data_IF_520356720083
#
_entry.id   IF_520356720083
#
_cell.length_a   1.000
_cell.length_b   1.000
_cell.length_c   1.000
_cell.angle_alpha   90.00
_cell.angle_beta   90.00
_cell.angle_gamma   90.00
#
_symmetry.space_group_name_H-M   'P 1'
#
loop_
_entity.id
_entity.type
_entity.pdbx_description
1 polymer ?
#
# COMPACT_ATOMS: atom_id res chain seq x y z
N UNK A 1 -20.05 22.41 58.97
CA UNK A 1 -19.53 23.69 57.53
C UNK A 1 -18.16 24.19 56.99
N UNK A 2 -17.58 23.49 56.68
CA UNK A 2 -15.77 23.57 56.00
C UNK A 2 -16.38 24.93 55.09
N UNK A 3 -15.59 26.15 55.59
CA UNK A 3 -15.97 27.33 54.75
C UNK A 3 -15.18 26.91 53.54
N UNK A 4 -15.51 27.04 51.84
CA UNK A 4 -14.88 26.51 51.07
C UNK A 4 -13.30 27.60 51.05
N UNK A 5 -12.60 27.01 50.62
CA UNK A 5 -11.27 27.48 50.51
C UNK A 5 -10.21 27.62 52.12
N UNK A 6 -10.88 26.95 53.32
CA UNK A 6 -10.06 27.25 53.92
C UNK A 6 -8.58 26.36 53.85
N UNK A 7 -7.64 25.85 53.97
CA UNK A 7 -6.30 24.74 53.88
C UNK A 7 -6.19 23.46 55.11
N UNK A 8 -7.55 24.14 55.93
CA UNK A 8 -8.07 22.61 56.64
C UNK A 8 -8.73 21.60 56.02
N UNK A 9 -9.77 22.54 55.25
CA UNK A 9 -10.89 21.63 55.05
C UNK A 9 -10.53 21.22 53.30
N UNK A 10 -9.51 21.33 52.90
CA UNK A 10 -8.77 20.79 51.69
C UNK A 10 -7.81 19.91 52.57
N UNK A 11 -7.30 19.60 53.32
CA UNK A 11 -6.46 18.37 53.77
C UNK A 11 -7.26 17.25 54.27
N UNK A 12 -8.42 18.07 55.13
CA UNK A 12 -9.15 16.68 55.72
C UNK A 12 -9.74 16.34 54.55
N UNK A 13 -10.33 16.56 52.95
CA UNK A 13 -10.71 16.02 51.88
C UNK A 13 -9.88 15.19 51.44
N UNK A 14 -8.38 15.70 51.14
CA UNK A 14 -7.66 14.89 50.52
C UNK A 14 -7.07 13.58 51.62
N UNK A 15 -7.44 13.47 53.00
CA UNK A 15 -7.31 12.37 53.70
C UNK A 15 -8.26 11.51 53.91
N UNK A 16 -9.47 12.21 53.61
CA UNK A 16 -11.14 11.39 53.51
C UNK A 16 -10.75 10.11 52.74
N UNK A 17 -10.52 8.68 53.19
CA UNK A 17 -10.49 7.27 52.39
C UNK A 17 -11.89 7.61 51.92
N UNK A 18 -12.22 7.26 50.04
CA UNK A 18 -13.01 7.01 49.20
C UNK A 18 -13.91 8.01 49.07
N UNK A 19 -13.81 9.21 49.25
CA UNK A 19 -14.29 10.52 48.76
C UNK A 19 -13.12 10.55 47.39
N UNK A 20 -13.88 11.03 46.11
CA UNK A 20 -13.10 11.10 45.37
C UNK A 20 -12.57 12.82 45.13
N UNK A 21 -11.96 13.62 45.08
CA UNK A 21 -11.35 14.89 45.09
C UNK A 21 -11.33 15.19 43.63
N UNK A 22 -12.21 16.15 43.76
CA UNK A 22 -11.91 17.27 42.09
C UNK A 22 -10.92 17.37 41.93
N UNK A 23 -10.77 17.64 40.53
CA UNK A 23 -9.28 17.68 40.10
C UNK A 23 -9.36 18.76 38.57
N UNK A 24 -9.22 20.00 37.85
CA UNK A 24 -8.93 20.91 36.89
C UNK A 24 -8.03 20.94 36.94
N UNK A 25 -7.33 21.41 35.66
CA UNK A 25 -6.30 21.60 35.16
C UNK A 25 -6.13 21.91 33.75
N UNK A 26 -5.56 22.90 32.94
CA UNK A 26 -5.07 23.00 31.82
C UNK A 26 -3.87 23.71 31.49
N UNK A 27 -2.85 22.93 30.77
CA UNK A 27 -2.09 23.54 30.78
C UNK A 27 -0.95 23.03 28.97
N UNK A 28 0.38 23.09 29.02
CA UNK A 28 0.72 23.11 27.96
C UNK A 28 2.56 22.71 28.19
N UNK A 29 2.58 21.79 27.60
CA UNK A 29 3.75 20.95 27.94
C UNK A 29 5.07 21.22 26.13
N UNK A 30 5.71 22.28 25.66
CA UNK A 30 5.79 22.40 24.00
C UNK A 30 4.64 22.57 23.45
N UNK A 31 4.15 22.10 22.37
CA UNK A 31 3.49 22.24 21.48
C UNK A 31 2.27 21.54 21.61
N UNK A 32 2.45 20.77 23.30
CA UNK A 32 1.02 19.83 23.60
C UNK A 32 0.65 20.87 24.28
N UNK A 33 -1.01 20.71 24.26
CA UNK A 33 -2.00 21.52 25.37
C UNK A 33 -2.66 20.32 25.85
N UNK A 34 -2.94 20.05 26.84
CA UNK A 34 -3.53 18.99 27.66
C UNK A 34 -4.65 19.78 28.47
N UNK A 35 -5.84 19.37 28.78
CA UNK A 35 -6.45 20.02 29.36
C UNK A 35 -7.67 18.91 29.88
N UNK A 36 -7.81 18.71 31.38
CA UNK A 36 -8.67 17.75 31.90
C UNK A 36 -9.60 18.17 32.98
N UNK A 37 -11.15 17.55 33.38
CA UNK A 37 -11.28 17.80 34.31
C UNK A 37 -12.27 16.23 34.96
N UNK A 38 -12.18 16.23 36.11
CA UNK A 38 -12.68 15.10 37.25
C UNK A 38 -12.86 14.90 38.49
N UNK A 39 -12.05 13.48 38.74
CA UNK A 39 -11.97 13.23 40.21
C UNK A 39 -10.55 12.25 39.99
N UNK A 40 -9.79 12.30 41.45
CA UNK A 40 -8.89 11.37 42.07
C UNK A 40 -9.37 10.97 43.16
N UNK A 41 -9.36 9.36 43.07
CA UNK A 41 -9.66 8.16 43.91
C UNK A 41 -8.01 8.23 45.11
N UNK A 42 -8.57 8.38 46.41
CA UNK A 42 -7.08 8.47 47.23
C UNK A 42 -6.09 8.95 46.94
N UNK A 43 -6.24 10.54 46.96
CA UNK A 43 -4.84 11.61 46.58
C UNK A 43 -3.43 10.82 46.89
N UNK A 44 -3.68 11.06 48.16
CA UNK A 44 -2.44 10.92 48.87
C UNK A 44 -2.38 9.00 48.37
N UNK A 45 -2.36 8.22 48.29
CA UNK A 45 -2.08 7.09 47.71
C UNK A 45 -2.24 6.72 46.08
N UNK A 46 -2.46 7.98 45.24
CA UNK A 46 -2.62 7.87 43.79
C UNK A 46 -3.52 6.19 43.61
N UNK A 47 -4.74 6.30 44.41
CA UNK A 47 -6.02 5.12 43.80
C UNK A 47 -6.42 4.87 42.40
N UNK A 48 -6.21 6.22 42.27
CA UNK A 48 -6.55 6.10 40.52
C UNK A 48 -7.22 7.26 40.14
N UNK A 49 -7.75 7.60 39.12
CA UNK A 49 -8.44 8.93 38.20
C UNK A 49 -9.57 8.63 37.46
N UNK A 50 -10.49 9.37 37.14
CA UNK A 50 -11.40 9.34 36.28
C UNK A 50 -11.87 10.63 35.93
N UNK A 51 -11.53 10.95 34.75
CA UNK A 51 -11.19 12.66 33.93
C UNK A 51 -11.55 12.53 32.31
N UNK A 52 -12.15 13.86 32.31
CA UNK A 52 -12.41 13.69 30.88
C UNK A 52 -11.36 14.50 30.75
N UNK A 53 -10.82 13.86 29.45
CA UNK A 53 -9.41 14.33 29.63
C UNK A 53 -9.32 14.76 27.72
N UNK A 54 -8.57 16.26 27.24
CA UNK A 54 -8.26 16.49 25.94
C UNK A 54 -6.83 16.81 25.61
N UNK A 55 -6.49 15.83 24.48
CA UNK A 55 -4.84 16.54 24.37
C UNK A 55 -5.12 17.05 22.42
N UNK A 56 -3.92 18.10 22.83
CA UNK A 56 -4.16 18.72 21.58
C UNK A 56 -2.11 18.66 20.72
N UNK A 57 -2.00 18.34 19.71
CA UNK A 57 -0.62 18.91 19.67
C UNK A 57 -0.43 18.82 18.16
N UNK A 58 1.25 18.67 18.00
CA UNK A 58 1.89 18.88 16.45
C UNK A 58 1.90 17.19 16.03
N UNK A 59 1.88 16.14 17.05
CA UNK A 59 2.17 14.64 16.35
C UNK A 59 1.71 14.07 17.77
N UNK A 60 1.16 12.79 17.82
CA UNK A 60 1.30 11.93 18.62
C UNK A 60 2.35 10.95 19.15
N UNK A 61 3.45 11.07 18.19
CA UNK A 61 4.61 10.70 18.72
C UNK A 61 5.50 11.69 19.52
N UNK A 62 4.82 12.89 19.82
CA UNK A 62 5.81 13.84 21.00
C UNK A 62 4.99 13.48 22.41
N UNK A 63 3.82 12.90 22.20
CA UNK A 63 3.06 12.07 23.81
C UNK A 63 3.46 11.36 24.36
N UNK A 64 4.91 10.67 23.69
CA UNK A 64 5.69 10.06 24.56
C UNK A 64 6.81 10.72 25.66
N UNK A 65 6.79 11.56 25.99
CA UNK A 65 7.60 12.40 26.62
C UNK A 65 6.69 12.62 27.90
N UNK A 66 5.61 12.90 27.60
CA UNK A 66 4.74 13.15 28.66
C UNK A 66 3.99 12.22 29.14
N UNK A 67 3.89 10.98 28.89
CA UNK A 67 2.73 9.95 28.91
C UNK A 67 3.65 7.90 28.83
N UNK A 68 5.06 8.24 28.23
CA UNK A 68 5.40 6.96 28.03
C UNK A 68 5.21 6.10 26.98
N UNK A 69 3.91 6.50 26.58
CA UNK A 69 3.25 5.59 25.16
C UNK A 69 3.80 5.77 24.30
N UNK A 70 4.19 4.91 23.74
CA UNK A 70 4.83 5.09 21.87
C UNK A 70 3.84 5.11 21.39
N UNK A 71 3.89 5.94 20.58
CA UNK A 71 2.61 6.06 19.59
C UNK A 71 3.71 6.62 18.29
N UNK A 72 2.99 6.72 16.85
CA UNK A 72 3.51 6.97 15.71
C UNK A 72 3.21 8.39 15.53
N UNK A 73 4.45 9.09 14.94
CA UNK A 73 4.57 10.21 14.25
C UNK A 73 3.31 10.58 13.12
N UNK A 74 2.95 11.39 13.47
CA UNK A 74 1.16 11.74 12.63
C UNK A 74 1.36 13.48 12.37
N UNK A 75 0.38 14.23 11.75
CA UNK A 75 -0.36 15.27 11.38
C UNK A 75 -0.64 15.67 13.19
N UNK A 76 -0.91 16.88 12.79
CA UNK A 76 -1.64 17.67 14.23
C UNK A 76 -2.83 16.82 13.89
N UNK A 77 -2.91 16.62 15.84
CA UNK A 77 -4.14 15.85 16.51
C UNK A 77 -4.52 16.44 17.35
N UNK A 78 -6.20 16.37 18.00
CA UNK A 78 -6.84 16.92 18.86
C UNK A 78 -7.65 15.22 19.26
N UNK A 79 -7.79 15.41 20.75
CA UNK A 79 -8.63 14.23 21.24
C UNK A 79 -9.12 14.52 22.06
N UNK A 80 -10.41 13.84 22.09
CA UNK A 80 -11.10 13.99 23.72
C UNK A 80 -11.77 12.98 24.12
N UNK A 81 -11.71 12.57 25.12
CA UNK A 81 -12.15 11.38 25.86
C UNK A 81 -12.23 11.31 27.26
N UNK A 82 -12.58 10.12 27.89
CA UNK A 82 -12.55 10.09 29.31
C UNK A 82 -11.68 8.84 29.73
N UNK A 83 -10.52 8.91 30.41
CA UNK A 83 -9.52 8.53 30.67
C UNK A 83 -9.97 8.28 32.42
N UNK A 84 -9.89 6.63 32.49
CA UNK A 84 -9.98 6.07 33.88
C UNK A 84 -8.51 5.45 34.12
N UNK A 85 -8.03 5.57 35.37
CA UNK A 85 -7.20 5.11 35.38
C UNK A 85 -6.89 4.44 37.32
N UNK A 86 -6.05 2.92 36.74
CA UNK A 86 -6.20 2.30 38.25
C UNK A 86 -4.42 2.73 38.30
N UNK A 87 -3.69 3.50 39.56
CA UNK A 87 -2.67 3.28 39.51
C UNK A 87 -2.11 2.47 40.90
N UNK A 88 -0.76 1.64 40.61
CA UNK A 88 -0.53 0.67 41.31
C UNK A 88 0.73 0.54 40.97
N UNK A 89 1.68 1.35 41.95
CA UNK A 89 3.31 1.54 41.91
C UNK A 89 3.68 0.20 41.87
N UNK A 90 3.41 -0.63 42.84
CA UNK A 90 3.89 -1.91 43.07
C UNK A 90 3.86 -3.53 42.19
N UNK A 91 2.85 -2.89 41.36
CA UNK A 91 2.27 -3.86 40.03
C UNK A 91 2.13 -3.64 39.32
N UNK A 92 1.54 -3.04 38.54
CA UNK A 92 0.94 -2.74 36.97
C UNK A 92 -0.21 -1.18 37.44
N UNK A 93 0.30 -0.14 36.71
CA UNK A 93 -0.93 0.63 36.33
C UNK A 93 -1.81 0.60 34.79
N UNK A 94 -3.16 0.70 35.12
CA UNK A 94 -3.94 0.78 33.82
C UNK A 94 -4.78 2.24 33.24
N UNK A 95 -4.74 2.24 32.69
CA UNK A 95 -4.82 3.47 31.99
C UNK A 95 -5.93 3.58 31.04
N UNK A 96 -6.55 3.27 30.95
CA UNK A 96 -7.93 3.10 29.56
C UNK A 96 -8.74 4.35 29.87
N UNK A 97 -8.50 5.23 28.19
CA UNK A 97 -9.10 6.10 27.31
C UNK A 97 -10.09 5.61 26.55
N UNK A 98 -11.53 5.88 27.24
CA UNK A 98 -12.32 5.28 26.30
C UNK A 98 -13.17 6.76 25.42
N UNK A 99 -13.78 6.28 24.64
CA UNK A 99 -14.78 6.57 23.92
C UNK A 99 -14.36 8.20 23.55
N UNK A 100 -12.93 7.38 23.18
CA UNK A 100 -12.26 8.96 22.72
C UNK A 100 -12.73 9.33 21.39
N UNK A 101 -12.92 10.45 21.20
CA UNK A 101 -13.00 11.16 19.56
C UNK A 101 -12.27 11.71 19.38
N UNK A 102 -11.66 11.99 17.79
CA UNK A 102 -10.74 12.88 18.04
C UNK A 102 -10.24 13.61 15.84
N UNK A 103 -9.07 14.23 15.99
CA UNK A 103 -8.99 14.23 14.45
C UNK A 103 -7.52 14.52 14.39
N UNK A 104 -6.86 13.47 13.46
CA UNK A 104 -5.79 13.60 12.89
C UNK A 104 -5.43 13.86 11.91
N UNK A 105 -4.83 15.16 11.22
CA UNK A 105 -4.46 15.83 9.95
C UNK A 105 -6.14 16.26 9.69
N UNK A 106 -6.36 15.81 8.40
CA UNK A 106 -8.13 15.58 8.13
C UNK A 106 -8.72 14.10 8.38
N UNK A 107 -8.52 13.46 9.29
CA UNK A 107 -9.40 12.31 9.48
C UNK A 107 -9.33 12.33 10.61
N UNK A 108 -10.65 11.96 11.10
CA UNK A 108 -11.37 11.39 12.15
C UNK A 108 -11.08 10.34 12.54
N UNK A 109 -11.07 10.30 14.00
CA UNK A 109 -10.14 8.99 14.98
C UNK A 109 -11.39 8.82 16.18
N UNK A 110 -11.75 7.99 16.17
CA UNK A 110 -12.25 7.35 17.03
C UNK A 110 -11.75 5.54 18.00
N UNK A 111 -12.18 5.31 19.51
CA UNK A 111 -12.11 3.93 19.65
C UNK A 111 -11.85 4.17 21.28
N UNK A 112 -11.01 3.01 22.26
CA UNK A 112 -10.70 2.98 22.77
C UNK A 112 -9.56 2.49 23.01
N UNK A 113 -8.40 3.13 23.91
CA UNK A 113 -7.04 2.46 24.21
C UNK A 113 -6.66 1.64 25.72
N UNK A 114 -6.23 1.37 25.74
CA UNK A 114 -5.71 0.64 27.23
C UNK A 114 -3.97 0.57 27.30
N UNK A 115 -3.72 1.19 28.53
CA UNK A 115 -2.39 1.24 28.44
C UNK A 115 -1.95 0.79 29.95
N UNK A 116 -1.34 -0.70 30.04
CA UNK A 116 -0.73 -1.15 31.31
C UNK A 116 0.49 -1.04 31.43
N UNK A 117 0.77 -0.25 32.31
CA UNK A 117 2.57 -0.88 32.51
C UNK A 117 2.95 -1.47 33.42
N UNK A 118 4.27 -2.02 33.28
CA UNK A 118 4.28 -3.36 33.95
C UNK A 118 5.33 -4.14 33.25
N UNK A 119 6.12 -5.08 33.84
CA UNK A 119 7.76 -5.65 33.90
C UNK A 119 6.75 -7.43 32.97
N UNK A 120 7.25 -7.86 31.55
CA UNK A 120 8.98 -7.03 30.97
C UNK A 120 8.95 -6.09 30.54
N UNK A 121 7.33 -5.50 29.67
CA UNK A 121 7.24 -3.99 28.60
C UNK A 121 5.89 -3.56 29.18
N UNK A 122 5.46 -2.58 29.29
CA UNK A 122 4.30 -2.06 29.33
C UNK A 122 3.31 -2.10 27.86
N UNK A 123 2.25 -2.25 27.41
CA UNK A 123 1.73 -2.99 26.59
C UNK A 123 0.02 -1.92 26.09
N UNK A 124 -0.02 -2.05 25.22
CA UNK A 124 -1.05 -0.81 24.69
C UNK A 124 -2.00 -1.98 23.57
N UNK A 125 -3.08 -1.52 24.36
CA UNK A 125 -4.25 -2.65 23.21
C UNK A 125 -5.29 -1.31 22.95
N UNK A 126 -6.18 -2.13 22.04
CA UNK A 126 -7.64 -1.20 21.79
C UNK A 126 -8.14 -1.50 20.66
N UNK A 127 -8.95 -0.67 20.39
CA UNK A 127 -9.57 -0.83 18.94
C UNK A 127 -10.33 1.21 18.67
N UNK A 128 -9.35 1.35 17.59
CA UNK A 128 -9.45 2.42 16.86
C UNK A 128 -10.11 2.53 15.49
N UNK A 129 -11.21 3.50 15.16
CA UNK A 129 -11.48 3.57 13.84
C UNK A 129 -11.98 4.76 13.39
N UNK A 130 -12.18 5.32 12.51
CA UNK A 130 -12.09 6.38 11.19
C UNK A 130 -12.97 6.22 10.60
N UNK A 131 -13.99 6.57 10.06
CA UNK A 131 -15.14 7.17 9.46
C UNK A 131 -14.56 7.62 8.08
N UNK A 132 -13.73 8.53 8.08
CA UNK A 132 -13.15 9.29 7.20
C UNK A 132 -11.86 9.48 7.01
N UNK A 133 -10.97 8.37 6.71
CA UNK A 133 -9.22 8.51 6.41
C UNK A 133 -8.75 8.82 5.46
N UNK A 134 -8.09 10.07 5.58
CA UNK A 134 -7.23 10.32 4.23
C UNK A 134 -5.63 9.67 4.66
N UNK A 135 -5.43 8.89 3.30
CA UNK A 135 -4.20 8.21 3.35
C UNK A 135 -3.06 8.81 3.76
N UNK A 136 -2.95 9.93 3.13
CA UNK A 136 -2.09 10.90 3.94
C UNK A 136 -1.48 11.51 5.38
N UNK A 137 -2.33 11.08 6.15
CA UNK A 137 -2.28 11.19 7.00
C UNK A 137 -1.67 10.20 7.83
N UNK A 138 -1.48 9.09 7.46
CA UNK A 138 -1.01 7.92 7.69
C UNK A 138 0.38 7.34 6.71
N UNK A 139 0.84 8.70 6.55
CA UNK A 139 2.17 8.77 5.49
C UNK A 139 3.33 8.07 6.64
N UNK A 140 3.31 8.80 7.41
CA UNK A 140 4.47 8.83 8.57
C UNK A 140 4.44 6.95 9.42
N UNK A 141 3.66 6.62 9.00
CA UNK A 141 2.99 5.28 9.19
C UNK A 141 3.99 4.26 8.33
N UNK A 142 3.84 4.34 7.14
CA UNK A 142 4.10 3.47 6.14
C UNK A 142 5.31 4.17 5.71
N UNK A 143 6.25 5.27 5.89
CA UNK A 143 7.29 5.59 5.35
C UNK A 143 7.39 6.83 4.03
N UNK A 144 6.21 7.68 3.90
CA UNK A 144 6.05 8.21 3.09
C UNK A 144 5.15 9.69 3.27
N UNK A 145 5.89 10.84 3.35
CA UNK A 145 6.54 12.36 3.74
C UNK A 145 4.81 12.49 3.07
N UNK A 146 4.18 13.23 4.17
CA UNK A 146 2.75 13.83 4.15
C UNK A 146 3.38 15.35 3.60
N UNK A 147 3.83 15.86 3.39
CA UNK A 147 4.25 17.31 3.11
C UNK A 147 3.75 18.21 3.84
N UNK A 148 3.24 17.67 5.35
CA UNK A 148 2.60 18.82 6.05
C UNK A 148 3.02 19.16 7.34
N UNK A 149 4.17 17.84 7.71
CA UNK A 149 4.72 17.82 9.13
C UNK A 149 5.58 19.41 9.45
N UNK A 150 5.58 20.09 11.00
CA UNK A 150 6.34 20.55 11.33
C UNK A 150 7.61 20.00 11.41
N UNK A 151 8.61 20.67 11.32
CA UNK A 151 10.13 20.57 11.65
C UNK A 151 10.59 20.38 12.89
N UNK A 152 10.19 18.65 12.79
CA UNK A 152 10.30 18.12 14.80
C UNK A 152 11.90 18.22 14.04
N UNK A 153 12.55 18.56 15.38
CA UNK A 153 14.24 18.34 14.99
C UNK A 153 14.60 17.31 14.54
N UNK A 154 16.02 17.41 13.23
CA UNK A 154 16.77 17.22 13.16
C UNK A 154 16.98 15.53 13.49
N UNK A 155 16.16 14.59 13.02
CA UNK A 155 16.32 13.00 12.52
C UNK A 155 16.62 13.26 11.15
N UNK A 156 17.88 13.15 10.52
CA UNK A 156 17.80 13.23 9.11
C UNK A 156 16.90 12.08 8.27
N UNK A 157 15.88 13.07 7.76
CA UNK A 157 14.91 12.27 6.96
C UNK A 157 15.58 11.62 5.82
N UNK A 158 15.84 10.79 5.50
CA UNK A 158 16.27 10.09 4.26
C UNK A 158 15.54 10.64 2.62
N UNK A 159 15.52 11.83 2.26
CA UNK A 159 14.84 12.20 1.26
C UNK A 159 14.25 11.45 0.09
N UNK A 160 13.28 11.42 -0.04
CA UNK A 160 13.04 10.76 -1.04
C UNK A 160 13.67 10.46 -2.30
N UNK A 161 14.23 9.92 -3.31
CA UNK A 161 15.17 9.82 -3.94
C UNK A 161 14.25 10.75 -5.18
N UNK A 162 14.87 11.90 -6.21
CA UNK A 162 14.13 12.22 -7.64
C UNK A 162 14.18 10.99 -8.30
N UNK A 163 13.09 10.73 -8.93
CA UNK A 163 12.68 10.21 -9.84
C UNK A 163 12.26 8.53 -9.47
N UNK A 164 12.25 8.37 -8.19
CA UNK A 164 11.60 7.21 -7.17
C UNK A 164 10.05 7.16 -6.71
N UNK A 165 9.49 6.34 -6.66
CA UNK A 165 8.69 6.01 -6.48
C UNK A 165 7.83 5.29 -4.95
N UNK A 166 9.15 4.14 -4.93
CA UNK A 166 9.13 3.40 -3.80
C UNK A 166 9.33 4.13 -2.41
N UNK A 167 8.70 3.69 -1.55
CA UNK A 167 8.99 4.66 0.24
C UNK A 167 10.64 4.53 0.44
N UNK A 168 10.97 5.36 0.65
CA UNK A 168 12.76 5.48 0.77
C UNK A 168 12.91 5.74 2.66
N UNK A 169 11.84 5.90 3.39
CA UNK A 169 11.33 6.66 4.39
C UNK A 169 12.02 5.28 5.19
N UNK A 170 12.94 5.64 6.39
CA UNK A 170 13.08 4.27 7.03
C UNK A 170 12.10 3.95 8.68
N UNK A 171 11.66 3.20 8.74
CA UNK A 171 11.18 2.48 9.75
C UNK A 171 12.01 2.77 11.00
N UNK A 172 11.52 3.65 12.13
CA UNK A 172 11.95 3.98 13.29
C UNK A 172 11.62 2.31 14.26
N UNK A 173 12.83 1.26 14.01
CA UNK A 173 12.83 0.23 14.70
C UNK A 173 13.43 0.06 16.37
N UNK A 174 14.00 1.28 16.29
CA UNK A 174 14.54 1.59 17.66
C UNK A 174 14.31 1.68 19.09
N UNK A 175 12.44 1.75 18.78
CA UNK A 175 11.38 2.18 19.20
C UNK A 175 10.50 1.16 19.66
N UNK A 176 10.88 -0.16 18.68
CA UNK A 176 9.43 -1.24 18.77
C UNK A 176 10.20 -2.22 20.03
N UNK A 177 11.19 -2.01 20.45
CA UNK A 177 11.11 -2.49 21.84
C UNK A 177 10.61 -2.11 23.21
N UNK A 178 10.54 -0.65 22.97
CA UNK A 178 10.09 -0.47 24.44
C UNK A 178 8.70 -0.58 24.89
N UNK A 179 7.53 -1.07 23.75
CA UNK A 179 6.43 -1.48 24.00
C UNK A 179 5.91 -2.16 23.32
N UNK A 180 5.19 -2.91 24.23
CA UNK A 180 4.14 -4.22 23.24
C UNK A 180 2.41 -3.04 22.74
N UNK A 181 2.41 -4.02 21.75
CA UNK A 181 0.97 -3.22 21.12
C UNK A 181 -0.06 -4.52 20.57
N UNK A 182 -1.42 -4.36 21.06
CA UNK A 182 -2.19 -5.15 20.11
C UNK A 182 -3.39 -4.21 20.31
N UNK A 183 -3.85 -3.71 18.84
CA UNK A 183 -4.54 -2.95 18.13
C UNK A 183 -4.95 -3.20 17.30
N UNK A 184 -6.41 -3.38 17.24
CA UNK A 184 -7.66 -3.19 15.68
C UNK A 184 -7.78 -1.67 15.44
N UNK A 185 -7.59 -2.03 13.96
CA UNK A 185 -7.78 -0.26 13.06
C UNK A 185 -8.91 -1.03 12.28
N UNK A 186 -9.59 0.17 11.90
CA UNK A 186 -10.77 0.18 11.15
C UNK A 186 -10.79 1.46 10.17
N UNK A 187 -10.77 1.58 9.10
CA UNK A 187 -11.18 2.54 7.99
C UNK A 187 -11.86 2.29 7.36
N UNK A 188 -12.93 3.14 7.67
CA UNK A 188 -14.68 2.81 6.45
C UNK A 188 -14.34 3.53 5.19
N UNK A 189 -14.35 5.15 5.18
CA UNK A 189 -14.09 5.87 3.60
C UNK A 189 -12.35 5.95 3.75
N UNK A 190 -12.00 5.40 2.66
CA UNK A 190 -10.33 6.34 2.43
C UNK A 190 -10.57 6.95 1.61
N UNK A 191 -9.84 8.21 1.66
CA UNK A 191 -9.26 9.60 0.79
C UNK A 191 -8.22 9.29 0.27
N UNK A 192 -7.79 8.92 -0.85
CA UNK A 192 -6.64 8.92 -1.56
C UNK A 192 -6.44 9.70 -2.80
N UNK A 193 -5.95 11.23 -3.00
CA UNK A 193 -5.66 11.64 -4.20
C UNK A 193 -6.95 10.85 -5.69
N UNK A 194 -6.22 11.52 -6.45
CA UNK A 194 -7.60 11.21 -7.32
C UNK A 194 -7.46 9.89 -8.29
N UNK A 195 -6.49 8.65 -7.85
CA UNK A 195 -6.00 7.96 -9.30
C UNK A 195 -6.50 6.59 -8.76
N UNK A 196 -6.94 6.21 -7.38
CA UNK A 196 -7.27 4.72 -7.01
C UNK A 196 -8.12 5.05 -5.84
N UNK A 197 -9.60 4.66 -5.35
CA UNK A 197 -10.19 4.66 -4.23
C UNK A 197 -9.84 3.15 -3.67
N UNK A 198 -9.50 3.84 -2.27
CA UNK A 198 -9.42 3.04 -1.37
C UNK A 198 -10.83 2.99 -0.35
N UNK A 199 -11.46 1.92 0.07
CA UNK A 199 -12.39 1.61 1.31
C UNK A 199 -12.08 0.97 2.11
N UNK A 200 -12.92 0.54 3.05
CA UNK A 200 -13.24 -0.39 4.51
C UNK A 200 -11.49 -1.17 5.10
N UNK A 201 -10.53 -0.65 4.92
CA UNK A 201 -9.05 -0.34 5.51
C UNK A 201 -9.54 -1.07 6.75
N UNK A 202 -9.42 -2.50 7.77
CA UNK A 202 -8.81 -2.76 8.29
C UNK A 202 -7.65 -3.76 8.68
N UNK A 203 -7.14 -3.33 9.83
CA UNK A 203 -6.32 -4.76 10.60
C UNK A 203 -5.90 -4.70 11.64
N UNK A 204 -5.08 -5.66 12.29
CA UNK A 204 -4.73 -6.29 13.30
C UNK A 204 -3.68 -5.94 13.63
N UNK A 205 -3.14 -4.82 14.31
CA UNK A 205 -1.56 -4.42 14.68
C UNK A 205 -1.21 -5.25 16.28
N UNK A 206 -0.23 -5.97 16.03
CA UNK A 206 0.47 -6.96 16.98
C UNK A 206 1.98 -6.08 16.45
N UNK A 207 2.47 -5.84 18.07
CA UNK A 207 3.89 -5.74 18.38
C UNK A 207 4.55 -6.35 19.64
N UNK A 208 5.37 -6.84 19.43
CA UNK A 208 5.83 -7.82 20.28
C UNK A 208 7.55 -8.14 20.35
N UNK A 209 7.97 -7.61 21.39
CA UNK A 209 9.82 -7.96 21.20
C UNK A 209 9.99 -7.36 20.28
N UNK A 210 9.94 -6.19 19.23
CA UNK A 210 10.06 -5.34 18.25
C UNK A 210 9.79 -6.61 17.00
N UNK A 211 8.76 -7.19 17.17
CA UNK A 211 8.17 -8.10 16.28
C UNK A 211 6.75 -7.31 15.95
N UNK A 212 6.85 -6.77 14.55
CA UNK A 212 5.43 -6.29 13.92
C UNK A 212 4.59 -7.10 13.44
N UNK A 213 3.54 -7.17 13.18
CA UNK A 213 2.82 -7.94 12.44
C UNK A 213 1.21 -7.31 12.24
N UNK A 214 1.18 -7.07 10.83
CA UNK A 214 -0.16 -6.92 10.73
C UNK A 214 -0.96 -8.16 10.05
N UNK A 215 -2.02 -8.51 11.08
CA UNK A 215 -2.85 -9.91 10.25
C UNK A 215 -4.05 -9.64 11.04
N UNK A 216 -5.09 -9.71 9.92
CA UNK A 216 -4.84 -9.39 8.53
C UNK A 216 -4.67 -7.84 8.12
N UNK A 217 -4.16 -7.56 7.42
CA UNK A 217 -4.24 -5.91 6.44
C UNK A 217 -5.44 -6.04 5.20
N UNK A 218 -6.16 -5.63 5.42
CA UNK A 218 -7.46 -5.89 4.61
C UNK A 218 -7.79 -4.10 4.27
N UNK A 219 -8.07 -4.18 2.65
CA UNK A 219 -8.57 -2.78 2.16
C UNK A 219 -9.67 -2.95 0.76
N UNK A 220 -10.56 -2.29 0.31
CA UNK A 220 -11.12 -2.35 -0.80
C UNK A 220 -10.36 -1.72 -1.98
N UNK A 221 -10.48 -1.98 -3.06
CA UNK A 221 -9.33 -1.14 -4.18
C UNK A 221 -9.73 -1.59 -5.55
N UNK A 222 -10.13 -0.90 -6.57
CA UNK A 222 -10.37 -1.35 -7.58
C UNK A 222 -11.73 -2.15 -8.18
N UNK A 223 -12.54 -2.39 -6.93
CA UNK A 223 -14.05 -3.00 -7.20
C UNK A 223 -13.72 -4.17 -6.63
N UNK A 224 -12.42 -4.62 -6.11
CA UNK A 224 -12.15 -6.28 -5.57
C UNK A 224 -11.79 -5.64 -4.08
N UNK A 225 -10.64 -6.87 -3.49
CA UNK A 225 -10.17 -6.96 -2.18
C UNK A 225 -9.02 -7.26 -2.10
N UNK A 226 -8.17 -6.70 -1.43
CA UNK A 226 -6.51 -7.04 -1.26
C UNK A 226 -6.79 -7.57 0.21
N UNK A 227 -6.37 -8.50 0.77
CA UNK A 227 -6.07 -9.15 1.84
C UNK A 227 -4.19 -9.24 2.35
N UNK A 228 -3.84 -9.17 3.38
CA UNK A 228 -2.35 -9.09 3.33
C UNK A 228 -1.94 -9.45 4.94
N UNK A 229 -0.71 -10.23 5.17
CA UNK A 229 -0.25 -10.88 6.30
C UNK A 229 0.89 -9.86 6.33
N UNK A 230 1.39 -9.04 6.59
CA UNK A 230 2.84 -8.35 6.83
C UNK A 230 3.39 -8.49 8.15
N UNK A 231 4.78 -9.32 8.00
CA UNK A 231 5.59 -9.06 9.14
C UNK A 231 6.87 -8.92 9.69
N UNK A 232 6.93 -7.92 10.11
CA UNK A 232 8.33 -7.27 10.25
C UNK A 232 9.83 -7.51 11.63
N UNK A 233 10.44 -8.48 11.49
CA UNK A 233 11.11 -8.62 12.43
C UNK A 233 11.97 -7.29 12.94
N UNK A 234 11.81 -6.30 13.73
CA UNK A 234 12.80 -5.10 13.87
C UNK A 234 13.76 -5.17 14.59
N UNK A 235 13.90 -6.72 15.07
CA UNK A 235 15.20 -6.61 15.94
C UNK A 235 16.41 -7.15 15.35
N UNK A 236 16.36 -7.54 13.94
CA UNK A 236 17.00 -7.91 13.48
C UNK A 236 17.60 -6.67 12.57
N UNK A 237 19.39 -6.76 12.72
CA UNK A 237 20.17 -5.84 11.76
C UNK A 237 20.78 -7.07 10.71
N UNK A 238 20.41 -6.69 8.95
CA UNK A 238 19.30 -5.70 8.88
C UNK A 238 17.89 -6.24 8.96
N UNK A 239 16.72 -5.23 9.31
CA UNK A 239 15.48 -5.59 9.24
C UNK A 239 15.02 -6.74 8.68
N UNK A 240 14.29 -7.58 8.80
CA UNK A 240 13.92 -9.00 8.12
C UNK A 240 12.19 -8.59 7.70
N UNK A 241 11.87 -8.25 6.57
CA UNK A 241 10.05 -8.66 6.10
C UNK A 241 9.90 -9.66 5.28
N UNK A 242 8.43 -9.74 5.59
CA UNK A 242 7.60 -10.60 4.96
C UNK A 242 6.48 -10.32 4.96
N UNK A 243 5.68 -10.19 3.53
CA UNK A 243 4.39 -10.05 2.91
C UNK A 243 3.92 -10.97 2.25
N UNK A 244 2.70 -11.72 2.74
CA UNK A 244 1.75 -12.45 2.03
C UNK A 244 0.43 -11.81 1.34
N UNK A 245 0.41 -11.57 0.54
CA UNK A 245 -0.39 -10.70 -0.32
C UNK A 245 -1.41 -11.99 -1.47
N UNK A 246 -3.15 -11.46 -1.40
CA UNK A 246 -3.74 -12.38 -2.13
C UNK A 246 -5.04 -10.92 -2.34
N UNK A 247 -5.38 -10.26 -3.80
CA UNK A 247 -5.74 -9.59 -4.60
C UNK A 247 -6.81 -10.37 -5.20
N UNK A 248 -8.52 -9.91 -4.90
CA UNK A 248 -9.04 -10.63 -5.61
C UNK A 248 -10.17 -9.44 -5.82
N UNK A 249 -10.67 -10.35 -7.54
CA UNK A 249 -11.52 -9.82 -8.18
C UNK A 249 -11.36 -8.20 -8.23
N UNK A 250 -10.49 -7.72 -8.65
CA UNK A 250 -9.84 -6.53 -9.13
C UNK A 250 -9.71 -6.12 -10.29
N UNK A 251 -10.75 -5.19 -10.58
CA UNK A 251 -11.45 -4.74 -11.99
C UNK A 251 -10.53 -3.67 -13.02
N UNK A 252 -10.14 -4.36 -13.98
CA UNK A 252 -8.71 -3.84 -14.58
C UNK A 252 -9.22 -2.40 -15.17
N UNK A 253 -10.28 -1.96 -15.39
CA UNK A 253 -10.43 -0.50 -15.81
C UNK A 253 -10.38 0.09 -14.13
N UNK A 254 -11.02 -0.13 -13.34
CA UNK A 254 -10.48 0.59 -12.13
C UNK A 254 -9.52 0.50 -11.56
N UNK A 255 -8.17 0.00 -11.90
CA UNK A 255 -7.07 -0.40 -12.25
C UNK A 255 -6.15 1.49 -12.35
N UNK A 256 -6.66 1.27 -13.42
CA UNK A 256 -6.30 2.45 -14.20
C UNK A 256 -7.18 3.50 -14.95
N UNK A 257 -7.85 4.50 -13.57
CA UNK A 257 -8.88 5.62 -13.71
C UNK A 257 -8.86 6.40 -15.52
N UNK A 258 -7.08 6.51 -15.19
CA UNK A 258 -6.62 7.30 -15.88
C UNK A 258 -6.87 7.30 -17.86
N UNK A 259 -6.53 6.27 -17.97
CA UNK A 259 -5.83 5.79 -19.08
C UNK A 259 -7.57 5.80 -20.07
N UNK A 260 -8.21 6.01 -20.75
CA UNK A 260 -9.03 5.93 -21.44
C UNK A 260 -9.28 5.19 -22.14
N UNK A 261 -7.96 4.17 -22.65
CA UNK A 261 -8.70 2.88 -23.45
C UNK A 261 -8.96 2.01 -22.74
N UNK A 262 -8.70 1.79 -21.21
CA UNK A 262 -8.78 0.65 -20.14
C UNK A 262 -10.52 1.00 -19.52
N UNK A 263 -11.37 2.42 -20.16
CA UNK A 263 -12.42 2.17 -19.79
C UNK A 263 -13.27 1.46 -20.54
N UNK A 264 -13.24 1.28 -21.78
CA UNK A 264 -13.71 -0.36 -22.55
C UNK A 264 -13.33 -1.61 -21.91
N UNK A 265 -12.61 -1.53 -21.06
CA UNK A 265 -11.67 -3.20 -20.59
C UNK A 265 -12.89 -3.71 -19.47
N UNK A 266 -13.59 -4.44 -19.76
CA UNK A 266 -14.19 -5.50 -18.66
C UNK A 266 -13.17 -6.60 -18.44
N UNK A 267 -13.21 -7.14 -17.37
CA UNK A 267 -11.96 -8.36 -16.60
C UNK A 267 -11.87 -8.43 -14.96
N UNK A 268 -11.78 -8.95 -14.50
CA UNK A 268 -11.32 -9.04 -13.12
C UNK A 268 -10.00 -10.06 -12.83
N UNK A 269 -9.11 -9.15 -12.23
CA UNK A 269 -7.99 -9.81 -12.26
C UNK A 269 -7.59 -10.57 -10.36
N UNK A 270 -7.06 -11.72 -10.56
CA UNK A 270 -6.60 -12.04 -9.13
C UNK A 270 -5.03 -12.25 -9.15
N UNK A 271 -4.78 -12.54 -7.82
CA UNK A 271 -3.44 -12.55 -7.39
C UNK A 271 -2.94 -13.07 -6.24
N UNK A 272 -1.84 -13.19 -5.83
CA UNK A 272 -0.76 -14.06 -5.05
C UNK A 272 0.39 -13.73 -4.73
N UNK A 273 1.00 -13.32 -4.23
CA UNK A 273 2.43 -12.91 -3.76
C UNK A 273 2.73 -13.42 -2.53
N UNK A 274 4.00 -13.78 -2.26
CA UNK A 274 4.94 -14.16 -0.71
C UNK A 274 5.96 -13.37 -1.26
N UNK A 275 6.73 -12.58 -0.31
CA UNK A 275 7.53 -12.07 -0.73
C UNK A 275 8.23 -11.62 0.63
N UNK A 276 9.85 -12.21 0.62
CA UNK A 276 10.94 -11.63 1.77
C UNK A 276 11.92 -11.30 1.26
N UNK A 277 12.19 -9.87 2.26
CA UNK A 277 13.28 -9.03 2.23
C UNK A 277 14.31 -8.94 3.60
N UNK A 278 15.50 -7.76 3.08
CA UNK A 278 15.90 -7.36 4.24
C UNK A 278 15.89 -5.83 4.00
N UNK A 279 15.91 -4.98 4.77
CA UNK A 279 15.75 -3.37 4.76
C UNK A 279 15.63 -3.03 5.59
N UNK A 280 15.10 -1.69 5.74
CA UNK A 280 14.62 -0.69 6.83
C UNK A 280 13.83 0.34 6.36
N UNK A 281 13.42 -0.12 5.13
CA UNK A 281 12.66 0.60 4.57
C UNK A 281 11.70 -0.31 3.73
N UNK A 282 10.54 0.07 2.61
CA UNK A 282 9.56 -0.33 2.06
C UNK A 282 10.55 -0.56 0.36
N UNK A 283 11.08 0.29 0.09
CA UNK A 283 12.28 0.34 -0.82
C UNK A 283 13.16 -0.40 -1.10
N UNK A 284 14.27 -0.79 0.42
CA UNK A 284 15.11 -1.77 0.99
C UNK A 284 14.38 -3.27 0.88
N UNK A 285 13.19 -3.40 1.36
CA UNK A 285 12.62 -4.74 1.51
C UNK A 285 12.51 -5.44 0.46
N UNK A 286 11.64 -4.60 -0.90
CA UNK A 286 11.39 -4.69 -2.12
C UNK A 286 12.51 -4.76 -2.85
N UNK A 287 13.63 -3.91 -2.56
CA UNK A 287 14.77 -3.99 -3.43
C UNK A 287 15.43 -5.23 -3.39
N UNK A 288 15.29 -5.68 -2.00
CA UNK A 288 16.68 -6.73 -1.33
C UNK A 288 15.88 -8.49 -2.06
N UNK A 289 14.58 -8.19 -2.00
CA UNK A 289 13.27 -9.19 -2.35
C UNK A 289 13.49 -10.14 -2.91
N UNK A 290 12.80 -11.38 -2.39
CA UNK A 290 12.77 -12.70 -2.91
C UNK A 290 11.55 -13.49 -2.76
N UNK A 291 11.22 -13.86 -3.88
CA UNK A 291 9.41 -14.37 -3.96
C UNK A 291 9.14 -14.81 -5.03
N UNK A 292 7.85 -14.92 -5.11
CA UNK A 292 6.62 -15.37 -6.09
C UNK A 292 5.57 -14.34 -6.52
N UNK A 293 5.55 -13.71 -7.26
CA UNK A 293 3.94 -13.36 -7.55
C UNK A 293 3.15 -13.71 -8.64
N UNK A 294 1.53 -14.13 -8.30
CA UNK A 294 0.80 -14.52 -9.17
C UNK A 294 -0.08 -14.12 -9.80
N UNK A 295 -0.59 -13.82 -10.84
CA UNK A 295 -1.84 -13.03 -11.49
C UNK A 295 -2.71 -14.19 -12.24
N UNK A 296 -3.68 -13.70 -12.54
CA UNK A 296 -4.82 -14.27 -13.30
C UNK A 296 -5.63 -13.61 -13.36
N UNK A 297 -5.95 -13.70 -14.75
CA UNK A 297 -7.71 -13.39 -15.11
C UNK A 297 -8.56 -14.45 -16.34
N UNK A 298 -9.76 -14.73 -16.25
CA UNK A 298 -10.00 -15.58 -16.78
C UNK A 298 -10.71 -15.38 -17.66
N UNK A 299 -11.62 -14.94 -18.15
CA UNK A 299 -12.09 -13.90 -18.80
C UNK A 299 -12.40 -12.35 -19.21
N UNK A 300 -12.54 -11.80 -20.17
CA UNK A 300 -12.90 -10.05 -20.29
C UNK A 300 -12.66 -9.35 -21.95
N UNK A 301 -13.00 -8.33 -21.73
CA UNK A 301 -13.19 -7.59 -23.22
C UNK A 301 -12.19 -6.80 -23.02
N UNK A 302 -11.33 -6.19 -23.99
CA UNK A 302 -10.13 -5.29 -24.39
C UNK A 302 -10.76 -4.63 -24.96
N UNK A 303 -10.63 -3.01 -25.26
CA UNK A 303 -10.05 -2.10 -26.58
C UNK A 303 -9.61 -2.66 -27.65
N UNK A 304 -9.89 -2.77 -28.82
CA UNK A 304 -8.97 -3.11 -29.93
C UNK A 304 -8.10 -2.20 -30.36
N UNK A 305 -8.38 -0.87 -29.92
CA UNK A 305 -7.38 -0.04 -29.78
C UNK A 305 -6.11 -0.18 -29.13
N UNK A 306 -6.63 -0.34 -27.42
CA UNK A 306 -5.47 -0.70 -26.82
C UNK A 306 -4.18 -1.87 -27.75
N UNK A 307 -5.20 -3.24 -28.23
CA UNK A 307 -4.85 -4.10 -28.68
C UNK A 307 -3.33 -3.72 -29.69
N UNK A 308 -4.35 -2.73 -30.28
CA UNK A 308 -3.34 -2.13 -31.44
C UNK A 308 -2.29 -1.21 -31.60
N UNK A 309 -2.22 -0.96 -30.35
CA UNK A 309 -1.06 -0.07 -29.34
C UNK A 309 -0.12 -1.24 -29.15
N UNK A 310 -0.21 -2.00 -28.38
CA UNK A 310 -0.10 -3.34 -28.17
C UNK A 310 1.08 -3.84 -28.95
N UNK A 311 0.70 -3.45 -30.30
CA UNK A 311 1.97 -4.17 -31.43
C UNK A 311 1.17 -4.76 -32.78
N UNK A 312 -0.28 -5.24 -32.29
CA UNK A 312 -0.86 -6.04 -33.33
C UNK A 312 -0.96 -5.32 -34.59
N UNK A 313 -1.05 -3.68 -35.13
CA UNK A 313 -1.32 -3.84 -36.17
C UNK A 313 -1.65 -2.12 -36.31
N UNK A 314 -0.83 -1.51 -36.55
CA UNK A 314 -0.62 0.28 -36.52
C UNK A 314 -1.64 0.71 -37.94
N UNK A 315 -1.89 -0.19 -38.58
CA UNK A 315 -2.75 0.19 -40.10
C UNK A 315 -4.24 -0.08 -39.70
N UNK A 316 -4.59 -1.11 -38.88
CA UNK A 316 -5.88 -0.87 -38.32
C UNK A 316 -6.40 -0.13 -36.92
N UNK A 317 -5.26 0.60 -36.22
CA UNK A 317 -5.56 1.37 -34.98
C UNK A 317 -6.12 2.82 -35.59
N UNK A 318 -5.67 3.09 -37.52
CA UNK A 318 -6.12 4.46 -37.76
C UNK A 318 -7.23 4.10 -38.58
N UNK A 319 -7.55 2.87 -38.79
CA UNK A 319 -8.87 2.46 -39.23
C UNK A 319 -10.06 2.48 -38.15
N UNK A 320 -9.65 1.67 -36.99
CA UNK A 320 -10.17 2.09 -35.64
C UNK A 320 -10.95 3.03 -35.31
N UNK A 321 -9.83 4.42 -35.39
CA UNK A 321 -10.19 5.62 -35.25
C UNK A 321 -11.58 5.85 -36.15
N UNK A 322 -11.40 6.15 -37.83
CA UNK A 322 -12.48 6.09 -38.45
C UNK A 322 -13.60 5.09 -38.08
N UNK A 323 -13.55 3.79 -37.69
CA UNK A 323 -14.73 3.26 -37.76
C UNK A 323 -15.59 2.99 -36.27
N UNK A 324 -15.07 3.10 -35.50
CA UNK A 324 -15.58 2.49 -34.16
C UNK A 324 -13.87 1.86 -33.09
N UNK A 325 -14.38 1.61 -32.05
CA UNK A 325 -13.21 0.51 -31.28
C UNK A 325 -14.50 -0.84 -30.97
N UNK A 326 -13.86 -1.75 -31.81
CA UNK A 326 -14.66 -2.44 -31.26
C UNK A 326 -14.05 -3.27 -30.32
N UNK A 327 -14.76 -4.33 -29.27
CA UNK A 327 -14.46 -4.92 -27.95
C UNK A 327 -13.68 -6.48 -28.60
N UNK A 328 -12.09 -6.87 -28.14
CA UNK A 328 -11.70 -8.40 -27.96
C UNK A 328 -11.59 -9.26 -26.63
N UNK A 329 -12.18 -10.07 -27.03
CA UNK A 329 -12.21 -10.85 -26.19
C UNK A 329 -11.22 -11.69 -25.83
N UNK A 330 -10.64 -11.50 -23.97
CA UNK A 330 -9.80 -11.88 -23.59
C UNK A 330 -10.07 -13.28 -23.07
N UNK A 331 -9.71 -14.42 -23.79
CA UNK A 331 -9.72 -15.97 -23.62
C UNK A 331 -9.14 -16.08 -21.71
N UNK A 332 -7.91 -15.56 -21.32
CA UNK A 332 -7.86 -15.20 -20.13
C UNK A 332 -5.63 -14.47 -20.19
N UNK A 333 -5.73 -14.61 -18.97
CA UNK A 333 -4.61 -13.36 -18.83
C UNK A 333 -3.52 -13.99 -17.61
N UNK A 334 -2.23 -14.62 -17.57
CA UNK A 334 -1.90 -15.20 -16.81
C UNK A 334 -0.08 -14.48 -16.55
N UNK A 335 0.13 -14.78 -15.15
CA UNK A 335 1.60 -14.18 -15.02
C UNK A 335 1.87 -14.84 -13.78
N UNK A 336 2.91 -15.30 -13.82
CA UNK A 336 3.63 -16.06 -12.83
C UNK A 336 5.61 -15.45 -13.08
N UNK A 337 5.37 -14.50 -11.73
CA UNK A 337 6.57 -13.91 -11.90
C UNK A 337 7.64 -13.99 -10.57
N UNK A 338 8.87 -14.89 -10.89
CA UNK A 338 9.92 -14.91 -9.96
C UNK A 338 10.50 -13.18 -9.50
N UNK A 339 10.39 -13.18 -7.98
CA UNK A 339 11.40 -11.72 -7.75
C UNK A 339 12.64 -12.64 -6.96
N UNK A 340 14.05 -12.28 -7.43
CA UNK A 340 14.98 -12.89 -7.07
C UNK A 340 16.30 -11.68 -6.53
N UNK A 341 16.39 -11.27 -5.53
CA UNK A 341 17.38 -10.15 -5.09
C UNK A 341 16.86 -9.35 -5.56
N UNK A 342 15.47 -8.58 -5.11
CA UNK A 342 14.62 -7.61 -6.00
C UNK A 342 14.64 -7.37 -7.29
N UNK A 343 14.72 -8.66 -8.27
CA UNK A 343 14.75 -8.82 -9.85
C UNK A 343 13.50 -9.45 -10.24
N UNK A 344 12.29 -9.02 -10.75
CA UNK A 344 11.47 -9.42 -11.28
C UNK A 344 11.39 -9.87 -12.39
N UNK A 345 11.52 -11.52 -12.20
CA UNK A 345 11.71 -12.12 -14.15
C UNK A 345 9.88 -12.72 -14.26
N UNK A 346 9.15 -12.52 -15.77
CA UNK A 346 8.79 -13.53 -15.76
C UNK A 346 9.59 -14.81 -16.14
N UNK A 347 8.32 -15.99 -15.40
CA UNK A 347 8.60 -17.52 -15.96
C UNK A 347 7.37 -17.22 -16.70
N UNK A 348 6.16 -16.99 -16.60
CA UNK A 348 4.99 -17.40 -17.84
C UNK A 348 4.58 -15.74 -17.59
N UNK A 349 3.98 -15.26 -18.60
CA UNK A 349 3.54 -13.79 -18.95
C UNK A 349 2.74 -14.35 -20.06
N UNK A 350 1.65 -14.42 -20.23
CA UNK A 350 0.56 -14.41 -21.23
C UNK A 350 -0.89 -13.99 -21.07
N UNK A 351 -0.82 -12.99 -22.33
CA UNK A 351 -2.28 -12.23 -22.12
C UNK A 351 -2.79 -13.11 -23.44
N UNK A 352 -3.72 -14.08 -23.62
CA UNK A 352 -4.11 -14.59 -24.35
C UNK A 352 -6.07 -14.31 -25.12
N UNK A 353 -5.71 -13.77 -26.41
CA UNK A 353 -6.62 -12.90 -26.70
C UNK A 353 -7.52 -14.20 -28.01
N UNK A 354 -8.67 -13.81 -28.66
CA UNK A 354 -9.18 -14.09 -29.44
C UNK A 354 -8.41 -14.29 -30.65
N UNK A 355 -7.84 -12.88 -30.91
CA UNK A 355 -7.03 -12.45 -31.77
C UNK A 355 -5.41 -12.66 -31.88
N UNK A 356 -4.95 -12.94 -30.74
CA UNK A 356 -3.43 -12.81 -30.84
C UNK A 356 -3.25 -13.34 -28.96
N UNK A 357 -2.14 -14.03 -28.88
CA UNK A 357 -1.14 -14.21 -27.46
C UNK A 357 -0.27 -13.26 -27.49
N UNK A 358 0.15 -12.45 -26.15
CA UNK A 358 1.07 -11.34 -26.02
C UNK A 358 1.76 -12.08 -24.98
N UNK A 359 3.09 -12.33 -25.31
CA UNK A 359 3.98 -12.79 -24.15
C UNK A 359 5.16 -11.24 -23.97
N UNK A 360 4.94 -11.36 -22.89
CA UNK A 360 6.01 -10.50 -22.19
C UNK A 360 7.25 -11.32 -21.43
N UNK A 361 8.55 -10.91 -21.36
CA UNK A 361 9.66 -11.10 -20.91
C UNK A 361 11.06 -9.91 -20.50
N UNK A 362 11.79 -10.54 -20.03
CA UNK A 362 12.51 -9.22 -19.27
C UNK A 362 12.52 -8.88 -18.28
N UNK A 363 12.75 -7.57 -17.44
CA UNK A 363 12.99 -7.68 -16.19
C UNK A 363 12.45 -6.27 -15.43
N UNK A 364 12.14 -6.22 -14.27
CA UNK A 364 11.43 -5.29 -13.62
C UNK A 364 12.53 -5.10 -12.07
N UNK A 365 13.65 -4.17 -12.14
CA UNK A 365 14.14 -3.77 -10.64
C UNK A 365 13.99 -3.26 -10.14
N UNK A 366 13.57 -4.10 -8.85
CA UNK A 366 13.17 -2.82 -7.12
C UNK A 366 13.87 -2.18 -6.73
N UNK A 367 15.05 -2.52 -6.88
CA UNK A 367 16.35 -1.81 -6.19
C UNK A 367 16.73 -0.30 -6.78
N UNK A 368 16.28 -0.91 -8.48
CA UNK A 368 16.68 0.33 -9.45
C UNK A 368 15.60 1.22 -9.54
N UNK A 369 14.38 0.48 -9.33
CA UNK A 369 13.11 0.91 -9.88
C UNK A 369 13.31 0.98 -11.69
N UNK A 370 13.79 0.19 -12.49
CA UNK A 370 14.04 0.04 -13.52
C UNK A 370 13.43 -0.93 -13.87
N UNK A 371 12.98 -0.73 -15.73
CA UNK A 371 12.14 -1.52 -16.32
C UNK A 371 13.08 -1.83 -17.87
N UNK A 372 12.92 -3.16 -18.10
CA UNK A 372 13.73 -3.57 -19.56
C UNK A 372 12.43 -4.75 -19.99
N UNK A 373 11.40 -4.57 -20.14
CA UNK A 373 10.35 -5.40 -20.69
C UNK A 373 10.40 -6.09 -22.24
N UNK A 374 10.36 -6.98 -23.04
CA UNK A 374 9.79 -6.81 -24.55
C UNK A 374 8.73 -7.39 -24.56
N UNK A 375 7.68 -6.99 -25.13
CA UNK A 375 6.25 -7.37 -25.48
C UNK A 375 6.25 -8.52 -27.05
N UNK A 376 5.43 -9.38 -26.83
CA UNK A 376 6.01 -10.29 -28.00
C UNK A 376 4.65 -10.98 -28.35
N UNK A 377 3.32 -9.86 -29.20
CA UNK A 377 2.47 -10.56 -29.80
C UNK A 377 2.57 -11.41 -30.94
N UNK A 378 1.85 -12.06 -30.51
CA UNK A 378 1.56 -13.57 -31.94
C UNK A 378 0.32 -13.54 -31.85
N UNK A 379 -0.14 -13.35 -33.54
CA UNK A 379 -1.56 -13.56 -34.09
C UNK A 379 -2.02 -15.17 -34.56
N UNK A 380 -3.10 -15.23 -34.30
CA UNK A 380 -4.09 -16.35 -34.23
C UNK A 380 -4.55 -16.57 -35.76
N UNK A 381 -4.23 -15.67 -36.91
CA UNK A 381 -4.83 -15.50 -37.71
C UNK A 381 -3.59 -14.80 -39.05
N UNK A 382 -4.60 -15.06 -40.35
CA UNK A 382 -3.16 -14.76 -41.77
C UNK A 382 -3.88 -13.57 -41.49
N UNK A 383 -2.73 -12.36 -41.66
CA UNK A 383 -3.23 -11.35 -42.25
C UNK A 383 -1.84 -10.63 -43.13
N UNK A 384 -2.43 -9.81 -43.77
CA UNK A 384 -2.17 -9.67 -45.38
C UNK A 384 -0.80 -8.71 -45.10
N UNK A 385 -1.52 -7.89 -44.58
CA UNK A 385 0.00 -6.71 -43.86
C UNK A 385 0.19 -7.05 -42.12
N UNK A 386 1.18 -7.44 -41.98
CA UNK A 386 1.87 -7.15 -40.60
C UNK A 386 3.19 -6.43 -40.75
N UNK A 387 2.97 -4.92 -39.91
CA UNK A 387 4.10 -4.48 -39.56
C UNK A 387 5.11 -4.79 -37.65
N UNK A 388 5.08 -6.52 -37.99
CA UNK A 388 5.17 -6.39 -36.63
C UNK A 388 6.20 -6.57 -36.04
N UNK A 389 6.46 -5.93 -34.97
CA UNK A 389 8.08 -5.45 -34.27
C UNK A 389 7.86 -6.15 -33.03
N UNK A 390 8.86 -6.79 -31.64
CA UNK A 390 8.28 -6.89 -30.78
C UNK A 390 8.31 -5.32 -30.24
N UNK A 391 7.68 -4.98 -29.42
CA UNK A 391 7.89 -3.68 -28.28
C UNK A 391 8.83 -3.86 -27.46
N UNK A 392 9.20 -2.66 -26.69
CA UNK A 392 9.84 -2.90 -25.36
C UNK A 392 9.27 -1.49 -24.44
N UNK A 393 9.15 -1.94 -23.03
CA UNK A 393 9.23 -0.83 -22.09
C UNK A 393 10.25 -0.64 -20.97
N UNK A 394 10.88 0.43 -21.21
CA UNK A 394 12.21 0.41 -20.03
C UNK A 394 11.71 1.84 -19.85
N UNK A 395 13.16 2.31 -19.01
CA UNK A 395 12.50 3.41 -18.25
C UNK A 395 12.38 3.02 -16.67
N UNK A 396 12.11 4.02 -15.50
CA UNK A 396 12.03 3.75 -14.73
C UNK A 396 10.92 3.08 -14.58
N UNK A 397 10.14 3.57 -13.26
CA UNK A 397 8.88 2.74 -12.82
C UNK A 397 7.95 4.84 -12.72
N UNK A 398 8.59 5.79 -12.45
CA UNK A 398 7.96 6.67 -12.65
C UNK A 398 8.01 7.11 -14.12
N UNK A 399 8.83 6.77 -14.93
CA UNK A 399 9.26 7.39 -16.33
C UNK A 399 8.67 6.09 -17.22
N UNK A 400 7.94 4.97 -17.44
CA UNK A 400 8.36 4.39 -18.52
C UNK A 400 7.88 4.54 -20.00
N UNK A 401 9.21 4.42 -20.80
CA UNK A 401 9.02 4.89 -22.05
C UNK A 401 8.58 2.93 -22.88
N UNK A 402 7.65 3.40 -23.55
CA UNK A 402 7.12 2.21 -24.82
C UNK A 402 7.84 2.75 -26.38
N UNK A 403 8.14 1.82 -26.52
CA UNK A 403 8.59 1.73 -28.04
C UNK A 403 8.67 0.40 -28.79
N UNK A 404 9.04 0.95 -30.26
CA UNK A 404 8.91 -0.39 -31.31
C UNK A 404 10.38 -1.01 -31.40
N UNK A 405 10.72 -2.45 -31.36
CA UNK A 405 12.38 -2.76 -31.72
C UNK A 405 12.10 -2.33 -33.36
N UNK A 406 12.88 -1.64 -34.19
CA UNK A 406 12.87 -1.18 -35.44
C UNK A 406 13.55 -2.11 -35.87
N UNK A 407 14.62 -3.22 -35.65
CA UNK A 407 15.13 -3.83 -36.82
C UNK A 407 14.62 -5.03 -37.19
N UNK A 408 13.66 -5.76 -36.73
CA UNK A 408 12.98 -6.69 -37.39
C UNK A 408 11.73 -5.82 -38.74
N UNK A 409 11.56 -4.51 -38.32
CA UNK A 409 10.82 -3.61 -39.51
C UNK A 409 11.26 -3.74 -40.40
N UNK A 410 12.99 -2.70 -40.47
CA UNK A 410 13.89 -2.42 -41.21
C UNK A 410 13.92 -3.96 -42.43
N UNK A 411 14.23 -4.95 -41.34
CA UNK A 411 14.19 -6.15 -42.34
C UNK A 411 13.63 -6.66 -43.50
N UNK A 412 12.47 -6.47 -42.46
CA UNK A 412 10.94 -7.19 -43.68
C UNK A 412 10.98 -5.78 -44.52
N UNK A 413 11.00 -4.89 -44.56
CA UNK A 413 10.97 -3.56 -45.48
C UNK A 413 11.98 -3.99 -46.39
N UNK A 414 13.22 -3.95 -46.09
CA UNK A 414 14.66 -4.47 -46.87
C UNK A 414 14.21 -5.44 -47.89
N UNK A 415 13.56 -6.16 -47.12
CA UNK A 415 13.32 -7.80 -48.20
C UNK A 415 11.91 -7.56 -48.95
N UNK A 416 10.99 -7.37 -48.28
CA UNK A 416 9.90 -6.45 -49.68
C UNK A 416 10.25 -5.82 -50.59
N UNK A 417 11.04 -4.58 -50.41
CA UNK A 417 12.09 -3.85 -51.31
C UNK A 417 12.77 -4.77 -51.99
N UNK A 418 13.18 -5.41 -51.62
CA UNK A 418 14.43 -6.25 -52.67
C UNK A 418 13.50 -6.95 -53.02
N UNK A 419 11.97 -8.08 -53.25
CA UNK A 419 11.25 -8.64 -54.05
C UNK A 419 10.55 -8.05 -54.72
N UNK A 420 10.06 -6.31 -54.53
CA UNK A 420 9.42 -5.82 -55.52
C UNK A 420 10.39 -5.55 -56.52
N UNK A 421 11.59 -5.16 -56.56
CA UNK A 421 12.91 -4.81 -57.49
C UNK A 421 12.93 -6.47 -58.33
N UNK A 422 12.83 -7.54 -57.66
CA UNK A 422 13.77 -8.38 -57.99
C UNK A 422 12.76 -9.86 -58.69
N UNK A 423 11.41 -9.51 -58.72
CA UNK A 423 9.95 -10.42 -59.46
C UNK A 423 9.17 -10.18 -59.82
N UNK A 424 8.19 -9.34 -58.62
CA UNK A 424 6.91 -8.50 -58.95
C UNK A 424 6.39 -7.81 -57.67
N UNK A 425 6.05 -7.08 -57.91
CA UNK A 425 4.96 -6.20 -57.05
C UNK A 425 4.58 -7.29 -56.06
N UNK A 426 3.77 -8.23 -56.79
CA UNK A 426 2.85 -9.19 -56.03
C UNK A 426 3.72 -10.11 -55.02
N UNK A 427 4.99 -10.16 -55.60
CA UNK A 427 6.25 -11.10 -54.32
C UNK A 427 6.56 -10.17 -53.52
N UNK A 428 6.33 -9.29 -53.25
CA UNK A 428 6.81 -8.07 -51.88
C UNK A 428 5.83 -8.48 -51.04
N UNK A 429 4.38 -8.26 -51.47
CA UNK A 429 3.30 -8.90 -50.28
C UNK A 429 3.31 -10.09 -49.73
N UNK A 430 4.30 -11.09 -49.81
CA UNK A 430 4.43 -12.09 -49.44
C UNK A 430 5.11 -11.95 -48.41
N UNK A 431 6.23 -11.33 -48.60
CA UNK A 431 7.42 -10.99 -47.42
C UNK A 431 6.34 -9.98 -46.17
N UNK A 432 5.00 -9.35 -46.67
CA UNK A 432 4.44 -8.98 -45.32
C UNK A 432 3.28 -9.70 -44.81
N UNK A 433 3.31 -11.21 -45.37
CA UNK A 433 2.40 -11.77 -45.04
C UNK A 433 2.80 -13.10 -43.59
N UNK A 434 2.14 -12.91 -42.55
CA UNK A 434 2.76 -13.51 -41.45
C UNK A 434 1.86 -14.69 -41.04
N UNK A 435 2.25 -15.69 -41.23
CA UNK A 435 1.40 -17.19 -40.87
C UNK A 435 1.03 -17.21 -39.75
N UNK A 436 -0.11 -17.74 -39.35
CA UNK A 436 -0.63 -17.56 -37.96
C UNK A 436 0.39 -18.79 -36.84
N UNK A 437 0.69 -18.54 -35.75
CA UNK A 437 2.02 -18.71 -34.97
C UNK A 437 1.08 -19.25 -33.76
N UNK A 438 0.16 -18.63 -33.08
CA UNK A 438 -0.86 -18.85 -32.46
C UNK A 438 -1.62 -20.07 -32.34
N UNK A 439 -1.85 -20.73 -31.01
CA UNK A 439 -2.98 -22.18 -31.27
C UNK A 439 -4.31 -20.97 -30.20
N UNK A 440 -5.47 -22.08 -30.73
CA UNK A 440 -6.77 -20.96 -30.58
C UNK A 440 -7.06 -21.06 -28.97
N UNK A 441 -6.44 -21.77 -28.60
CA UNK A 441 -6.60 -21.01 -27.23
C UNK A 441 -5.83 -22.11 -26.15
N UNK A 442 -4.70 -21.04 -25.58
CA UNK A 442 -3.54 -21.52 -24.70
C UNK A 442 -3.70 -21.41 -23.33
N UNK A 443 -4.94 -21.12 -22.77
CA UNK A 443 -5.20 -20.76 -21.53
C UNK A 443 -5.03 -21.90 -20.73
N UNK A 444 -5.33 -23.37 -20.99
CA UNK A 444 -5.54 -24.88 -20.46
C UNK A 444 -3.90 -24.88 -20.22
N UNK A 445 -3.38 -24.71 -21.13
CA UNK A 445 -1.72 -24.97 -21.14
C UNK A 445 -1.20 -23.95 -20.44
N UNK A 446 -1.17 -22.99 -20.12
CA UNK A 446 -0.75 -21.63 -19.14
C UNK A 446 -1.29 -21.88 -17.54
N UNK A 447 -2.32 -22.65 -17.76
CA UNK A 447 -3.27 -22.34 -15.88
C UNK A 447 -2.82 -23.67 -15.57
N UNK A 448 -2.15 -24.83 -16.39
CA UNK A 448 -1.36 -26.11 -15.68
C UNK A 448 0.07 -25.80 -15.40
N UNK A 449 1.00 -24.68 -15.87
CA UNK A 449 2.26 -24.61 -16.45
C UNK A 449 2.01 -24.23 -14.57
N UNK A 450 1.18 -22.90 -14.19
CA UNK A 450 1.02 -21.91 -12.95
C UNK A 450 0.87 -22.85 -11.62
N UNK A 451 0.28 -24.11 -11.96
CA UNK A 451 0.19 -24.68 -11.04
C UNK A 451 1.03 -25.86 -10.08
N UNK A 452 2.11 -25.68 -10.59
CA UNK A 452 3.79 -26.31 -10.56
C UNK A 452 4.22 -25.20 -10.04
#
# INVERSE_FOLDING_TARGET
ECLVGSEMCIRDRLRSEGTPFPVQADFRSGNTRVAFVGTVNDPMNMGGVDLQLKFAGDSLGELYDLTGVLLPDTPPFETDGRLVAKINTEKSSVFDYRNFNGRIGDSDIHGTLTYTTGKPRPKLEGDVESRQLRLADLGPLIGVDSGKGTKSKEVKKDVQPAGKVLPYDRFETDKWDVMDADVRFKGRKIEHGSTLPLSNLSTHIILKNADLRLQPLKFGMAGGTISSNIHLEGDKKPMQGRAEIQARRLKLKELMPDVELMQKTLGEMNGDADIRGTGNSVAALLGSGNGNLKLLMNDGLVSRNLMEILGLNVGNFIIGQIFGDDEVRVNCAAANLDLVNGVARPQIFAFDTENAVINVTGTASMASEQLDLTIDPESKGIRIITLRSPLYVRGTFKDPQAGVKAGPLIARGAVAAALATLVTPAAALLALISPSEGEANQCRTILSQMKK
#
